data_IF_043537007480
#
_entry.id   IF_043537007480
#
_cell.length_a   1.000
_cell.length_b   1.000
_cell.length_c   1.000
_cell.angle_alpha   90.00
_cell.angle_beta   90.00
_cell.angle_gamma   90.00
#
_symmetry.space_group_name_H-M   'P 1'
#
loop_
_entity.id
_entity.type
_entity.pdbx_description
1 polymer ?
#
# COMPACT_ATOMS: atom_id res chain seq x y z
N UNK A 1 12.65 -5.37 0.35
CA UNK A 1 12.43 -3.99 0.10
C UNK A 1 11.35 -3.73 -0.80
N UNK A 2 11.29 -4.42 -2.09
CA UNK A 2 9.61 -3.38 -2.56
C UNK A 2 8.39 -3.71 -1.77
N UNK A 3 8.33 -4.93 -1.30
CA UNK A 3 6.93 -5.43 -0.39
C UNK A 3 6.68 -4.22 0.68
N UNK A 4 8.12 -4.18 1.33
CA UNK A 4 7.97 -3.57 2.81
C UNK A 4 7.88 -2.41 2.34
N UNK A 5 8.95 -1.48 1.12
CA UNK A 5 8.39 -0.24 0.63
C UNK A 5 6.88 0.12 0.54
N UNK A 6 6.04 -0.56 0.51
CA UNK A 6 4.50 -0.77 -0.71
C UNK A 6 3.61 -0.77 0.53
N UNK A 7 4.16 -1.64 1.31
CA UNK A 7 3.47 -1.48 3.00
C UNK A 7 3.75 -0.26 3.93
N UNK A 8 4.97 0.58 3.56
CA UNK A 8 5.21 1.62 4.68
C UNK A 8 4.87 2.73 4.13
N UNK A 9 4.63 2.70 2.88
CA UNK A 9 3.71 3.51 2.09
C UNK A 9 1.96 3.49 1.92
N UNK A 10 1.78 2.26 2.18
CA UNK A 10 0.31 2.17 2.87
C UNK A 10 -0.05 2.75 4.23
N UNK A 11 0.89 2.48 5.17
CA UNK A 11 0.95 2.87 6.58
C UNK A 11 1.21 4.70 6.54
N UNK A 12 1.77 5.58 5.63
CA UNK A 12 1.39 6.93 5.61
C UNK A 12 0.13 7.32 5.24
N UNK A 13 -0.22 6.69 3.79
CA UNK A 13 -1.69 6.95 3.58
C UNK A 13 -2.75 6.95 5.14
N UNK A 14 -2.07 6.15 5.86
CA UNK A 14 -3.61 5.92 6.42
C UNK A 14 -3.68 6.79 7.48
N UNK A 15 -2.26 7.31 7.94
CA UNK A 15 -1.55 8.14 8.88
C UNK A 15 -2.53 9.69 8.43
N UNK A 16 -2.47 10.06 7.18
CA UNK A 16 -2.95 10.98 6.71
C UNK A 16 -3.99 11.48 6.84
N UNK A 17 -4.66 10.14 6.60
CA UNK A 17 -6.26 10.27 6.94
C UNK A 17 -7.03 10.56 7.76
N UNK A 18 -6.01 9.22 8.87
CA UNK A 18 -6.56 10.22 9.92
C UNK A 18 -6.12 10.86 10.81
N UNK A 19 -5.01 11.81 10.15
CA UNK A 19 -4.80 13.21 10.72
C UNK A 19 -5.83 14.39 10.18
N UNK A 20 -6.24 14.24 9.20
CA UNK A 20 -7.32 15.06 8.35
C UNK A 20 -6.54 15.80 7.52
N UNK A 21 -5.22 15.41 7.37
CA UNK A 21 -4.33 16.80 6.34
C UNK A 21 -4.60 16.40 4.83
N UNK A 22 -5.43 15.54 4.75
CA UNK A 22 -5.36 15.48 2.75
C UNK A 22 -7.14 15.13 2.95
N UNK A 23 -7.53 15.63 1.73
CA UNK A 23 -8.67 14.92 1.08
C UNK A 23 -9.15 13.77 1.16
N UNK A 24 -10.41 13.24 1.97
CA UNK A 24 -10.44 12.20 2.44
C UNK A 24 -10.59 10.96 1.18
N UNK A 25 -11.06 11.40 -0.04
CA UNK A 25 -11.44 11.15 -0.84
C UNK A 25 -10.58 10.91 -1.64
N UNK A 26 -10.01 11.35 -1.91
CA UNK A 26 -8.50 10.59 -3.01
C UNK A 26 -7.44 9.94 -2.37
N UNK A 27 -7.07 10.42 -0.77
CA UNK A 27 -6.35 9.44 -0.12
C UNK A 27 -6.95 8.31 -0.01
N UNK A 28 -8.21 7.90 0.14
CA UNK A 28 -8.58 6.46 0.46
C UNK A 28 -8.84 5.63 -0.64
N UNK A 29 -8.61 6.21 -1.94
CA UNK A 29 -8.65 6.07 -3.22
C UNK A 29 -7.51 5.06 -3.65
N UNK A 30 -6.53 5.84 -2.76
CA UNK A 30 -4.67 6.21 -3.34
C UNK A 30 -4.15 4.97 -2.40
N UNK A 31 -5.33 4.68 -1.23
CA UNK A 31 -4.82 3.59 -0.10
C UNK A 31 -5.61 2.52 -0.64
N UNK A 32 -6.28 2.19 -1.37
CA UNK A 32 -7.23 1.20 -1.87
C UNK A 32 -6.48 0.76 -2.87
N UNK A 33 -5.82 1.37 -3.80
CA UNK A 33 -4.87 1.37 -4.66
C UNK A 33 -3.72 0.62 -4.43
N UNK A 34 -3.26 1.53 -3.30
CA UNK A 34 -2.04 0.94 -2.56
C UNK A 34 -1.80 -0.33 -2.25
N UNK A 35 -3.50 -0.92 -1.10
CA UNK A 35 -3.17 -2.51 -1.29
C UNK A 35 -3.11 -3.73 -2.26
N UNK A 36 -3.83 -3.28 -3.27
CA UNK A 36 -3.88 -4.08 -4.37
C UNK A 36 -2.43 -3.98 -5.00
N UNK A 37 -1.75 -3.23 -4.65
CA UNK A 37 -0.22 -3.26 -5.37
C UNK A 37 0.42 -4.52 -4.53
N UNK A 38 0.17 -4.13 -3.45
CA UNK A 38 0.66 -4.52 -2.38
C UNK A 38 0.45 -6.54 -2.55
N UNK A 39 -0.62 -6.25 -2.79
CA UNK A 39 -1.40 -8.09 -2.65
C UNK A 39 -0.56 -8.20 -3.54
N UNK A 40 -0.50 -7.72 -5.28
CA UNK A 40 0.17 -8.40 -6.47
C UNK A 40 1.82 -8.31 -6.06
N UNK A 41 2.60 -7.34 -5.15
CA UNK A 41 3.90 -7.67 -4.99
C UNK A 41 3.97 -9.03 -4.11
N UNK A 42 3.48 -9.03 -2.64
CA UNK A 42 3.35 -10.13 -1.63
C UNK A 42 2.89 -11.60 -3.04
N UNK A 43 2.05 -11.74 -3.58
CA UNK A 43 2.09 -12.91 -5.04
C UNK A 43 3.55 -13.23 -5.18
N UNK A 44 3.82 -12.26 -6.20
CA UNK A 44 4.72 -12.08 -7.02
C UNK A 44 6.00 -12.35 -6.87
N UNK A 45 6.45 -11.63 -4.81
CA UNK A 45 7.70 -12.28 -4.02
C UNK A 45 7.88 -13.89 -3.92
N UNK A 46 6.49 -14.39 -4.12
CA UNK A 46 6.01 -15.64 -3.65
C UNK A 46 6.16 -16.95 -4.68
N UNK A 47 5.87 -16.33 -6.01
CA UNK A 47 6.19 -17.12 -7.21
C UNK A 47 7.41 -17.04 -7.15
N UNK A 48 7.99 -15.97 -7.16
CA UNK A 48 9.59 -15.55 -7.67
C UNK A 48 10.80 -16.50 -6.59
N UNK A 49 10.06 -16.98 -5.72
CA UNK A 49 10.60 -18.18 -4.07
C UNK A 49 10.42 -19.23 -4.68
N UNK A 50 9.20 -19.44 -5.17
CA UNK A 50 9.19 -20.92 -5.30
C UNK A 50 9.07 -21.63 -6.39
N UNK A 51 9.89 -20.43 -7.75
CA UNK A 51 10.85 -21.19 -8.93
C UNK A 51 12.13 -20.64 -8.82
#
# INVERSE_FOLDING_TARGET
>A
MTVEEADESCLWLELFIESEIMDNSYSKTLLKEGTEILSVLAKARKTASDN
#
